data_IF_743551740074
#
_entry.id   IF_743551740074
#
_cell.length_a   1.000
_cell.length_b   1.000
_cell.length_c   1.000
_cell.angle_alpha   90.00
_cell.angle_beta   90.00
_cell.angle_gamma   90.00
#
_symmetry.space_group_name_H-M   'P 1'
#
loop_
_entity.id
_entity.type
_entity.pdbx_description
1 polymer ?
#
# COMPACT_ATOMS: atom_id res chain seq x y z
N UNK A 1 28.90 4.76 -15.29
CA UNK A 1 28.80 5.46 -14.16
C UNK A 1 28.49 4.59 -13.01
N UNK A 2 29.47 4.25 -12.19
CA UNK A 2 28.54 3.48 -10.89
C UNK A 2 27.94 3.94 -10.05
N UNK A 3 26.47 3.77 -9.64
CA UNK A 3 25.87 3.87 -8.79
C UNK A 3 26.20 3.67 -7.67
N UNK A 4 25.96 4.49 -6.10
CA UNK A 4 26.46 3.92 -4.98
C UNK A 4 25.87 3.07 -4.68
N UNK A 5 26.90 1.46 -4.38
CA UNK A 5 26.17 0.37 -3.71
C UNK A 5 25.77 0.55 -2.38
N UNK A 6 24.32 1.17 -1.78
CA UNK A 6 23.97 0.93 -0.65
C UNK A 6 24.43 -0.24 0.33
N UNK A 7 25.27 0.10 0.98
CA UNK A 7 26.06 -0.78 1.98
C UNK A 7 24.68 -2.30 2.59
N UNK A 8 25.75 -2.54 3.19
CA UNK A 8 24.94 -4.29 4.35
C UNK A 8 24.38 -3.30 5.36
N UNK A 9 25.00 -2.07 5.87
CA UNK A 9 24.63 -1.45 6.97
C UNK A 9 23.36 -0.52 6.89
N UNK A 10 23.38 0.22 6.08
CA UNK A 10 21.96 0.68 5.70
C UNK A 10 20.80 -0.37 5.44
N UNK A 11 20.99 -1.04 5.14
CA UNK A 11 19.76 -2.04 4.63
C UNK A 11 19.73 -2.82 6.06
N UNK A 12 19.81 -2.59 7.27
CA UNK A 12 19.41 -3.15 8.59
C UNK A 12 18.40 -1.86 9.38
N UNK A 13 18.49 -0.89 8.71
CA UNK A 13 17.70 0.61 9.16
C UNK A 13 16.40 0.33 8.67
N UNK A 14 16.05 -0.27 7.30
CA UNK A 14 14.89 -0.69 6.76
C UNK A 14 13.85 -1.79 7.30
N UNK A 15 13.00 -0.35 8.20
CA UNK A 15 11.84 -0.94 9.23
C UNK A 15 10.87 -2.17 9.10
N UNK A 16 11.39 -3.14 8.42
CA UNK A 16 10.20 -4.08 7.81
C UNK A 16 9.32 -4.76 8.90
N UNK A 17 9.80 -4.69 10.21
CA UNK A 17 8.93 -5.33 11.59
C UNK A 17 7.68 -3.94 11.38
N UNK A 18 7.74 -2.96 11.33
CA UNK A 18 7.51 -1.87 11.92
C UNK A 18 6.31 -1.89 10.64
N UNK A 19 6.48 -2.02 9.45
CA UNK A 19 5.91 -2.29 7.97
C UNK A 19 5.20 -3.09 8.13
N UNK A 20 5.53 -4.41 8.64
CA UNK A 20 4.64 -5.70 9.02
C UNK A 20 3.36 -5.03 10.18
N UNK A 21 3.73 -4.89 11.05
CA UNK A 21 2.79 -4.92 12.41
C UNK A 21 1.42 -3.72 11.73
N UNK A 22 1.80 -2.11 10.86
CA UNK A 22 1.37 -1.72 10.53
C UNK A 22 0.12 -2.02 9.28
N UNK A 23 0.61 -3.47 8.64
CA UNK A 23 -0.24 -4.09 7.40
C UNK A 23 -0.69 -4.62 7.97
N UNK A 24 -0.89 -5.19 8.83
CA UNK A 24 -1.67 -6.66 9.89
C UNK A 24 -2.71 -5.60 10.36
N UNK A 25 -2.55 -4.69 11.28
CA UNK A 25 -3.60 -3.85 11.93
C UNK A 25 -4.30 -3.47 11.13
N UNK A 26 -3.84 -2.61 9.79
CA UNK A 26 -4.51 -2.41 8.37
C UNK A 26 -5.78 -3.24 8.35
N UNK A 27 -4.75 -4.45 8.16
CA UNK A 27 -5.89 -5.67 7.51
C UNK A 27 -6.82 -6.50 8.42
N UNK A 28 -6.72 -6.01 9.58
CA UNK A 28 -7.51 -7.17 10.46
C UNK A 28 -7.42 -6.99 11.68
N UNK A 29 -6.11 -7.37 12.21
CA UNK A 29 -5.63 -7.62 13.64
C UNK A 29 -5.53 -6.24 14.43
N UNK A 30 -5.11 -7.23 15.78
CA UNK A 30 -4.82 -6.15 16.56
C UNK A 30 -3.81 -5.04 16.25
N UNK A 31 -3.72 -3.78 16.76
CA UNK A 31 -2.63 -2.87 16.48
C UNK A 31 -1.48 -2.93 17.09
N UNK A 32 -0.99 -4.07 18.14
CA UNK A 32 -0.03 -4.87 18.69
C UNK A 32 -0.15 -6.34 17.95
N UNK A 33 -0.02 -6.77 16.94
CA UNK A 33 0.26 -8.47 16.53
C UNK A 33 1.10 -8.75 17.59
N UNK A 34 0.82 -10.49 17.93
CA UNK A 34 1.95 -11.35 18.27
C UNK A 34 3.19 -11.24 17.67
N UNK A 35 4.11 -10.98 17.96
CA UNK A 35 5.38 -11.29 17.66
C UNK A 35 5.82 -12.27 16.32
N UNK A 36 5.30 -13.87 17.46
CA UNK A 36 5.28 -14.89 16.84
C UNK A 36 4.50 -15.23 15.47
N UNK A 37 3.44 -14.76 14.88
CA UNK A 37 2.46 -13.80 14.03
C UNK A 37 3.62 -12.92 13.36
N UNK A 38 4.02 -12.09 13.65
CA UNK A 38 4.57 -10.83 12.53
C UNK A 38 5.69 -11.91 11.69
N UNK A 39 6.26 -12.74 12.79
CA UNK A 39 7.85 -13.66 11.87
C UNK A 39 6.71 -14.51 10.73
N UNK A 40 5.71 -15.03 11.38
CA UNK A 40 5.47 -16.26 10.98
C UNK A 40 4.61 -15.83 9.41
N UNK A 41 4.12 -14.40 9.52
CA UNK A 41 3.42 -13.67 8.41
C UNK A 41 4.97 -12.71 7.35
N UNK A 42 5.62 -12.60 7.86
CA UNK A 42 6.81 -12.23 6.84
C UNK A 42 7.96 -13.29 6.64
N UNK A 43 7.72 -14.59 7.25
CA UNK A 43 8.51 -15.72 6.22
C UNK A 43 7.51 -15.52 4.92
N UNK A 44 6.17 -15.99 5.14
CA UNK A 44 5.52 -16.60 4.41
C UNK A 44 5.26 -15.74 3.00
N UNK A 45 5.03 -14.28 3.15
CA UNK A 45 4.83 -13.30 2.45
C UNK A 45 6.13 -12.95 1.34
N UNK A 46 7.26 -12.75 2.58
CA UNK A 46 8.62 -12.86 1.53
C UNK A 46 9.19 -14.13 0.37
N UNK A 47 8.64 -15.73 1.35
CA UNK A 47 9.05 -16.95 1.07
C UNK A 47 7.59 -16.52 -0.71
N UNK A 48 6.88 -16.14 -0.90
CA UNK A 48 5.42 -16.05 -1.60
C UNK A 48 6.47 -14.94 -2.72
N UNK A 49 6.77 -13.78 -2.36
CA UNK A 49 7.52 -12.80 -3.30
C UNK A 49 8.40 -13.33 -4.00
N UNK A 50 9.64 -13.66 -3.54
CA UNK A 50 10.57 -14.52 -3.43
C UNK A 50 10.68 -15.50 -4.68
N UNK A 51 9.06 -16.88 -4.62
CA UNK A 51 9.12 -17.42 -5.80
C UNK A 51 8.28 -16.35 -6.73
N UNK A 52 7.80 -15.32 -6.44
CA UNK A 52 7.86 -14.85 -8.08
C UNK A 52 8.15 -14.09 -8.50
N UNK A 53 9.55 -13.58 -8.66
CA UNK A 53 10.78 -13.06 -8.90
C UNK A 53 11.44 -14.30 -9.33
N UNK A 54 11.69 -15.50 -8.71
CA UNK A 54 12.33 -16.84 -9.46
C UNK A 54 11.66 -17.40 -10.44
N UNK A 55 10.61 -17.02 -10.21
CA UNK A 55 9.54 -17.59 -11.89
C UNK A 55 9.97 -16.53 -12.76
N UNK A 56 10.06 -15.00 -12.48
CA UNK A 56 9.75 -14.24 -13.27
C UNK A 56 11.42 -13.91 -13.70
N UNK A 57 12.52 -14.67 -13.57
CA UNK A 57 13.82 -15.02 -14.01
C UNK A 57 13.72 -15.88 -15.04
N UNK A 58 12.85 -17.05 -14.57
CA UNK A 58 13.10 -18.03 -15.14
C UNK A 58 12.29 -18.10 -16.81
N UNK A 59 11.42 -17.24 -16.60
CA UNK A 59 10.57 -16.49 -17.71
C UNK A 59 11.33 -15.90 -18.60
N UNK A 60 11.98 -14.76 -18.30
CA UNK A 60 13.08 -13.99 -18.82
C UNK A 60 13.68 -14.63 -19.69
N UNK A 61 14.31 -16.10 -19.14
CA UNK A 61 15.19 -17.24 -19.83
C UNK A 61 14.94 -17.68 -20.91
N UNK A 62 13.80 -18.26 -20.92
CA UNK A 62 12.78 -18.65 -21.77
C UNK A 62 12.59 -17.62 -22.90
N UNK A 63 12.10 -16.38 -22.62
CA UNK A 63 12.48 -15.37 -23.88
C UNK A 63 13.92 -15.14 -24.46
N UNK A 64 14.71 -15.96 -24.03
CA UNK A 64 16.35 -15.97 -24.51
C UNK A 64 16.87 -14.42 -23.91
N UNK A 65 16.08 -13.80 -23.11
CA UNK A 65 17.16 -12.42 -22.16
C UNK A 65 17.13 -13.12 -20.71
N UNK A 66 18.36 -12.31 -20.30
CA UNK A 66 19.18 -11.88 -19.15
C UNK A 66 18.38 -11.10 -18.45
N UNK A 67 17.63 -10.52 -18.92
CA UNK A 67 17.32 -8.91 -17.95
C UNK A 67 15.86 -9.36 -18.10
N UNK A 68 15.04 -9.16 -17.00
CA UNK A 68 13.35 -9.32 -16.42
C UNK A 68 12.69 -8.35 -16.66
N UNK A 69 11.83 -8.51 -17.55
CA UNK A 69 10.85 -7.62 -17.53
C UNK A 69 9.37 -7.62 -16.70
N UNK A 70 8.80 -6.22 -16.81
CA UNK A 70 7.43 -6.06 -16.24
C UNK A 70 6.27 -7.41 -16.65
N UNK A 71 6.62 -7.96 -18.07
CA UNK A 71 5.81 -8.79 -18.48
C UNK A 71 6.07 -10.17 -18.01
N UNK A 72 7.45 -10.61 -17.51
CA UNK A 72 8.05 -11.43 -17.20
C UNK A 72 7.20 -12.04 -15.55
N UNK A 73 6.90 -10.55 -14.96
CA UNK A 73 6.25 -10.70 -13.55
C UNK A 73 5.01 -11.13 -13.61
N UNK A 74 3.95 -10.04 -14.38
CA UNK A 74 2.77 -10.25 -14.48
C UNK A 74 2.37 -11.65 -15.49
N UNK A 75 3.30 -12.22 -16.01
CA UNK A 75 2.30 -13.50 -17.02
C UNK A 75 2.08 -14.61 -15.57
N UNK A 76 2.80 -14.42 -14.84
CA UNK A 76 2.56 -15.65 -13.62
C UNK A 76 1.44 -15.19 -12.97
N UNK A 77 0.12 -14.13 -13.46
CA UNK A 77 -1.06 -14.00 -12.83
C UNK A 77 -2.12 -14.12 -14.03
N UNK A 78 -1.64 -14.51 -15.12
CA UNK A 78 -2.54 -14.66 -16.75
C UNK A 78 -3.73 -15.39 -16.22
N UNK A 79 -3.63 -16.23 -15.27
CA UNK A 79 -4.93 -17.06 -14.84
C UNK A 79 -5.94 -16.62 -13.99
N UNK A 80 -5.47 -15.19 -13.37
CA UNK A 80 -6.14 -14.37 -12.17
C UNK A 80 -6.32 -13.61 -12.69
N UNK A 81 -7.54 -13.30 -13.80
CA UNK A 81 -7.94 -11.78 -14.13
C UNK A 81 -8.31 -10.81 -13.08
N UNK A 82 -8.71 -11.15 -12.07
CA UNK A 82 -9.08 -10.44 -10.99
C UNK A 82 -8.05 -9.66 -10.68
N UNK A 83 -7.05 -10.57 -10.07
CA UNK A 83 -5.49 -9.86 -9.36
C UNK A 83 -4.74 -9.08 -10.62
N UNK A 84 -4.78 -8.94 -11.92
CA UNK A 84 -4.39 -8.22 -12.65
C UNK A 84 -5.34 -7.30 -12.32
N UNK A 85 -6.62 -7.02 -12.93
CA UNK A 85 -7.43 -5.98 -12.50
C UNK A 85 -7.21 -4.99 -11.49
N UNK A 86 -7.03 -5.31 -10.18
CA UNK A 86 -6.52 -5.00 -9.00
C UNK A 86 -5.25 -4.72 -9.15
N UNK A 87 -4.51 -4.96 -9.45
CA UNK A 87 -2.76 -4.97 -10.03
C UNK A 87 -2.80 -2.94 -10.63
N UNK A 88 -4.02 -3.56 -11.78
CA UNK A 88 -3.85 -1.92 -12.96
C UNK A 88 -4.37 -0.71 -12.08
N UNK A 89 -5.65 -1.09 -11.06
CA UNK A 89 -6.11 0.22 -10.71
C UNK A 89 -5.11 0.70 -9.23
N UNK A 90 -4.92 -0.40 -8.85
CA UNK A 90 -3.65 -0.08 -7.78
C UNK A 90 -2.19 1.51 -8.32
N UNK A 91 -1.86 0.68 -9.50
CA UNK A 91 -1.12 1.48 -10.30
C UNK A 91 -1.55 2.45 -11.00
N UNK A 92 -2.72 2.22 -11.26
CA UNK A 92 -3.86 3.30 -11.79
C UNK A 92 -3.70 5.21 -10.76
N UNK A 93 -4.27 4.16 -9.55
CA UNK A 93 -4.48 5.39 -8.75
C UNK A 93 -3.05 6.17 -8.33
N UNK A 94 -2.12 5.36 -7.98
CA UNK A 94 -0.77 5.76 -7.80
C UNK A 94 -0.42 6.86 -8.64
N UNK A 95 -0.04 6.23 -10.40
CA UNK A 95 -0.28 7.87 -11.19
C UNK A 95 -1.13 8.53 -11.06
N UNK A 96 -1.89 8.65 -10.58
CA UNK A 96 -3.41 9.96 -10.92
C UNK A 96 -2.70 10.80 -9.89
N UNK A 97 -2.59 10.24 -8.26
CA UNK A 97 -2.46 11.33 -7.85
C UNK A 97 -0.56 11.94 -7.81
N UNK A 98 0.09 11.06 -8.83
CA UNK A 98 1.22 12.32 -9.27
C UNK A 98 0.72 12.92 -10.05
N UNK A 99 0.05 12.75 -10.67
CA UNK A 99 -0.28 13.70 -12.18
C UNK A 99 -0.98 14.90 -11.17
N UNK A 100 -1.34 15.04 -9.99
CA UNK A 100 -2.40 15.99 -9.69
C UNK A 100 -1.30 16.73 -8.82
N UNK A 101 -0.13 15.85 -8.53
CA UNK A 101 0.74 16.19 -7.28
C UNK A 101 1.97 17.20 -8.17
N UNK A 102 1.64 17.55 -9.45
CA UNK A 102 2.06 18.11 -10.77
C UNK A 102 1.56 19.40 -10.79
N UNK A 103 0.64 19.38 -11.23
CA UNK A 103 -0.84 20.52 -11.03
C UNK A 103 -0.53 21.11 -10.43
N UNK A 104 -0.72 21.04 -8.77
CA UNK A 104 -0.45 22.13 -8.17
C UNK A 104 0.77 22.75 -7.20
N UNK A 105 1.44 22.17 -8.19
CA UNK A 105 3.05 22.83 -8.09
C UNK A 105 3.39 23.68 -9.71
N UNK A 106 2.01 24.72 -9.30
CA UNK A 106 2.79 25.71 -10.12
C UNK A 106 3.21 27.10 -9.25
N UNK A 107 4.35 26.68 -9.34
CA UNK A 107 5.13 27.89 -8.95
C UNK A 107 6.71 27.58 -8.49
N UNK A 108 7.54 27.18 -9.51
CA UNK A 108 9.23 27.01 -9.70
C UNK A 108 9.73 27.13 -10.95
N UNK A 109 9.83 28.12 -11.84
CA UNK A 109 10.19 27.58 -13.32
C UNK A 109 11.16 26.91 -13.16
N UNK A 110 11.25 26.43 -14.22
CA UNK A 110 12.64 26.11 -15.33
C UNK A 110 11.90 25.10 -16.67
N UNK A 111 12.04 26.20 -17.66
CA UNK A 111 11.69 25.54 -18.80
C UNK A 111 12.50 24.45 -19.23
N UNK A 112 11.96 23.26 -20.08
CA UNK A 112 12.07 22.19 -21.23
C UNK A 112 14.06 22.22 -21.02
N UNK A 113 13.91 20.39 -20.52
CA UNK A 113 14.64 19.65 -21.96
C UNK A 113 14.14 18.34 -21.94
N UNK A 114 14.52 17.93 -23.02
CA UNK A 114 14.82 16.14 -23.27
C UNK A 114 15.98 15.24 -22.89
N UNK A 115 16.17 14.62 -22.09
CA UNK A 115 16.88 13.91 -21.72
C UNK A 115 17.94 14.51 -20.33
N UNK A 116 17.86 14.19 -19.46
CA UNK A 116 19.38 13.16 -19.02
C UNK A 116 18.73 12.87 -17.31
N UNK A 117 19.74 12.11 -17.04
CA UNK A 117 20.44 12.19 -15.83
C UNK A 117 20.06 12.57 -14.03
N UNK A 118 19.50 10.85 -13.76
CA UNK A 118 19.31 11.02 -12.58
C UNK A 118 20.25 11.26 -11.46
N UNK A 119 20.80 11.89 -10.80
CA UNK A 119 21.60 12.36 -9.56
C UNK A 119 21.35 13.51 -8.85
N UNK A 120 21.38 12.80 -7.70
CA UNK A 120 21.19 14.68 -6.31
C UNK A 120 19.71 15.23 -6.09
N UNK A 121 18.28 14.49 -5.32
CA UNK A 121 17.84 14.93 -4.48
C UNK A 121 18.43 14.84 -3.18
N UNK A 122 18.92 16.17 -2.96
CA UNK A 122 19.46 16.26 -1.55
C UNK A 122 18.66 15.73 -0.58
N UNK A 123 19.14 15.18 1.05
CA UNK A 123 18.61 14.74 1.96
C UNK A 123 17.75 16.12 2.43
N UNK A 124 16.62 16.07 2.67
CA UNK A 124 15.48 17.29 3.53
C UNK A 124 14.17 17.03 3.07
N UNK A 125 13.56 15.74 3.06
CA UNK A 125 12.13 15.10 3.22
C UNK A 125 11.45 15.09 4.52
N UNK A 126 12.13 15.15 5.62
CA UNK A 126 11.78 15.91 7.00
C UNK A 126 11.27 17.85 6.87
N UNK A 127 12.35 18.11 6.06
CA UNK A 127 12.41 19.51 5.68
C UNK A 127 11.07 19.97 5.21
N UNK A 128 10.51 19.14 4.22
CA UNK A 128 9.40 20.04 3.63
C UNK A 128 8.22 19.96 4.18
N UNK A 129 7.85 19.01 4.65
CA UNK A 129 6.83 18.80 6.00
C UNK A 129 6.81 19.96 7.10
N UNK A 130 8.40 19.77 7.29
CA UNK A 130 8.39 20.44 8.61
C UNK A 130 8.72 22.48 7.87
N UNK A 131 9.04 22.38 6.57
CA UNK A 131 8.89 23.71 6.06
C UNK A 131 7.92 24.33 5.94
N UNK A 132 7.25 23.83 5.64
CA UNK A 132 5.40 24.17 4.95
C UNK A 132 4.49 24.44 6.75
N UNK A 133 4.78 23.24 7.54
CA UNK A 133 4.56 23.76 8.69
C UNK A 133 5.50 24.77 9.59
N UNK A 134 6.59 24.82 9.54
CA UNK A 134 7.43 26.30 9.59
C UNK A 134 6.77 27.92 8.98
N UNK A 135 6.66 27.15 7.53
CA UNK A 135 6.12 28.84 6.83
C UNK A 135 5.04 29.15 7.78
N UNK A 136 4.05 27.89 7.97
CA UNK A 136 2.75 28.14 7.86
C UNK A 136 2.72 28.72 9.73
N UNK A 137 3.18 27.86 10.29
CA UNK A 137 3.69 28.91 11.69
C UNK A 137 4.23 30.53 11.62
N UNK A 138 5.00 30.16 10.94
CA UNK A 138 6.00 31.77 10.97
C UNK A 138 4.80 32.43 10.20
N UNK A 139 4.19 32.38 9.19
CA UNK A 139 2.59 32.84 8.75
C UNK A 139 2.08 33.22 10.14
N UNK A 140 1.46 32.71 10.97
CA UNK A 140 0.89 32.63 12.27
C UNK A 140 1.20 33.55 12.99
N UNK A 141 2.66 33.18 13.27
CA UNK A 141 3.64 33.76 13.89
C UNK A 141 3.85 35.86 13.67
N UNK A 142 3.12 36.30 12.35
CA UNK A 142 3.66 37.52 11.81
C UNK A 142 2.09 38.27 12.09
N UNK A 143 0.67 37.64 12.27
CA UNK A 143 -0.22 38.35 12.86
C UNK A 143 -1.15 37.81 14.48
N UNK A 144 -0.30 36.42 15.38
CA UNK A 144 -0.17 36.23 16.36
C UNK A 144 0.30 37.19 17.44
N UNK A 145 -0.52 38.04 17.87
CA UNK A 145 0.01 39.16 18.92
C UNK A 145 0.06 38.56 20.08
N UNK A 146 -0.74 37.72 20.65
CA UNK A 146 -0.82 37.16 21.72
C UNK A 146 -0.56 35.75 22.11
N UNK A 147 -0.19 34.93 21.09
CA UNK A 147 0.82 34.04 21.24
C UNK A 147 -0.39 32.73 21.71
N UNK A 148 -1.30 32.79 21.78
CA UNK A 148 -2.82 31.93 22.28
C UNK A 148 -3.19 30.88 20.35
N UNK A 149 -2.68 31.99 19.62
CA UNK A 149 -2.87 30.63 18.26
C UNK A 149 -2.28 30.20 18.02
N UNK A 150 -0.87 30.49 18.00
CA UNK A 150 0.55 29.61 17.71
C UNK A 150 0.30 28.35 18.87
N UNK A 151 0.12 28.75 20.34
CA UNK A 151 -0.03 27.65 21.33
C UNK A 151 -1.05 26.87 21.33
N UNK A 152 -2.34 27.25 20.41
CA UNK A 152 -3.44 26.22 19.95
C UNK A 152 -2.76 25.08 18.92
N UNK A 153 -2.46 26.24 17.93
CA UNK A 153 -2.25 25.47 16.42
C UNK A 153 -1.00 24.51 16.73
N UNK A 154 -0.21 24.43 17.74
CA UNK A 154 1.41 23.42 18.16
C UNK A 154 0.57 22.51 19.27
N UNK A 155 -0.21 22.71 20.00
CA UNK A 155 -0.41 22.24 20.88
C UNK A 155 -1.82 20.67 20.10
N UNK A 156 -1.51 19.46 20.97
CA UNK A 156 -1.93 18.37 20.35
C UNK A 156 -3.41 18.50 21.06
N UNK A 157 -4.14 19.33 20.98
CA UNK A 157 -5.75 19.79 21.03
C UNK A 157 -6.57 18.75 19.89
N UNK A 158 -7.52 18.05 19.98
CA UNK A 158 -7.81 17.11 19.29
C UNK A 158 -9.54 18.30 18.31
N UNK A 159 -9.50 18.29 17.08
CA UNK A 159 -10.40 18.93 16.52
C UNK A 159 -11.55 17.58 16.95
N UNK A 160 -12.56 18.33 17.67
CA UNK A 160 -14.17 17.29 17.76
C UNK A 160 -15.01 17.29 16.02
N UNK A 161 -15.07 18.33 15.64
CA UNK A 161 -15.17 19.13 14.47
C UNK A 161 -14.78 18.04 13.07
N UNK A 162 -13.88 17.81 13.33
CA UNK A 162 -12.95 16.91 12.35
C UNK A 162 -13.12 15.50 12.06
N UNK A 163 -12.81 15.36 13.83
CA UNK A 163 -13.52 13.77 14.19
C UNK A 163 -14.53 13.32 14.18
N UNK A 164 -15.77 14.18 14.42
CA UNK A 164 -17.24 14.08 14.06
C UNK A 164 -17.61 13.90 12.66
N UNK A 165 -17.03 14.83 11.76
CA UNK A 165 -16.85 14.46 10.14
C UNK A 165 -16.46 13.63 9.36
N UNK A 166 -15.46 12.92 10.04
CA UNK A 166 -14.69 11.68 9.80
C UNK A 166 -15.47 10.21 10.05
N UNK A 167 -16.12 10.57 11.44
CA UNK A 167 -16.87 9.72 11.84
C UNK A 167 -18.11 9.03 11.10
N UNK A 168 -19.13 10.47 10.58
CA UNK A 168 -20.21 10.26 9.51
C UNK A 168 -19.65 10.09 8.20
N UNK A 169 -18.28 10.30 7.75
CA UNK A 169 -17.73 9.92 6.36
C UNK A 169 -17.78 8.20 6.76
N UNK A 170 -17.15 7.98 7.44
CA UNK A 170 -17.36 6.29 7.79
C UNK A 170 -18.21 5.74 8.05
N UNK A 171 -19.71 6.45 8.98
CA UNK A 171 -20.70 5.14 8.89
C UNK A 171 -21.44 5.44 7.92
N UNK A 172 -21.35 6.82 7.21
CA UNK A 172 -22.49 7.31 5.59
C UNK A 172 -21.77 5.49 4.70
N UNK A 173 -20.39 5.79 4.56
CA UNK A 173 -19.52 4.60 3.79
C UNK A 173 -19.94 3.47 3.97
N UNK A 174 -20.51 3.04 5.16
CA UNK A 174 -20.78 1.69 5.73
C UNK A 174 -21.90 0.99 5.39
N UNK A 175 -22.86 2.20 5.04
CA UNK A 175 -24.32 2.27 4.93
C UNK A 175 -24.54 1.96 3.27
N UNK A 176 -23.52 2.57 2.19
CA UNK A 176 -23.95 2.55 1.12
C UNK A 176 -24.16 0.75 0.03
N UNK A 177 -25.04 1.07 -0.72
CA UNK A 177 -24.94 0.31 -1.84
C UNK A 177 -23.77 0.24 -2.61
N UNK A 178 -23.53 -1.19 -2.72
CA UNK A 178 -22.40 -1.70 -3.26
C UNK A 178 -21.90 -0.55 -4.44
N UNK A 179 -22.93 0.05 -5.86
CA UNK A 179 -22.56 0.99 -6.57
C UNK A 179 -21.98 2.45 -6.22
N UNK A 180 -22.82 2.82 -5.11
CA UNK A 180 -22.83 4.01 -4.36
C UNK A 180 -21.74 4.16 -3.30
N UNK A 181 -21.03 3.18 -3.32
CA UNK A 181 -19.34 2.77 -2.40
C UNK A 181 -18.60 3.17 -3.03
N UNK A 182 -18.72 2.46 -4.22
CA UNK A 182 -17.80 2.57 -5.35
C UNK A 182 -17.77 4.02 -6.09
N UNK A 183 -18.74 4.72 -6.19
CA UNK A 183 -18.57 6.49 -6.46
C UNK A 183 -17.84 7.11 -5.58
N UNK A 184 -18.23 6.63 -3.82
CA UNK A 184 -17.35 7.78 -3.44
C UNK A 184 -16.19 7.18 -3.62
N UNK A 185 -15.88 5.65 -3.45
CA UNK A 185 -14.27 5.51 -3.13
C UNK A 185 -13.59 5.93 -4.27
N UNK A 186 -13.95 5.96 -5.61
CA UNK A 186 -13.71 6.18 -6.26
C UNK A 186 -13.82 7.85 -6.30
N UNK A 187 -14.14 8.87 -5.98
CA UNK A 187 -14.25 10.09 -5.78
C UNK A 187 -13.30 10.59 -4.30
N UNK A 188 -13.21 9.56 -3.37
CA UNK A 188 -12.25 9.65 -2.10
C UNK A 188 -10.91 9.20 -2.50
N UNK A 189 -10.49 8.36 -3.61
CA UNK A 189 -8.84 7.82 -3.95
C UNK A 189 -8.66 9.03 -4.71
N UNK A 190 -9.20 9.80 -5.16
CA UNK A 190 -8.78 11.45 -5.14
C UNK A 190 -8.37 12.06 -4.22
N UNK A 191 -7.02 11.39 -3.71
CA UNK A 191 -6.20 12.06 -2.70
C UNK A 191 -5.08 12.47 -2.98
N UNK A 192 -4.12 13.40 -2.64
CA UNK A 192 -3.36 14.75 -3.28
C UNK A 192 -1.70 13.44 -3.18
N UNK A 193 -1.45 12.18 -3.13
CA UNK A 193 0.05 11.63 -3.05
C UNK A 193 0.57 11.30 -4.27
N UNK A 194 1.66 11.57 -4.33
CA UNK A 194 1.94 11.75 -5.55
C UNK A 194 2.96 10.09 -5.48
N UNK A 195 2.77 9.40 -6.97
CA UNK A 195 3.69 8.35 -7.06
C UNK A 195 3.61 8.16 -8.66
N UNK A 196 4.71 8.76 -9.05
CA UNK A 196 5.14 9.19 -10.40
C UNK A 196 4.92 7.70 -11.19
N UNK A 197 4.57 7.98 -12.29
CA UNK A 197 4.92 7.05 -13.73
C UNK A 197 3.68 6.87 -14.86
N UNK A 198 3.91 6.00 -15.74
CA UNK A 198 3.44 5.27 -17.05
C UNK A 198 3.10 4.39 -16.86
N UNK A 199 3.09 3.90 -15.31
CA UNK A 199 3.60 2.50 -14.84
C UNK A 199 2.47 1.50 -15.61
N UNK A 200 0.56 2.14 -15.37
CA UNK A 200 -0.27 1.68 -15.74
C UNK A 200 -0.71 1.48 -16.97
N UNK A 201 0.13 2.07 -18.26
CA UNK A 201 0.52 1.72 -19.26
C UNK A 201 1.66 0.92 -19.45
N UNK A 202 2.71 0.35 -18.93
CA UNK A 202 3.19 -0.43 -19.00
C UNK A 202 2.82 -1.53 -19.06
N UNK A 203 2.11 -1.79 -17.63
CA UNK A 203 1.40 -2.59 -17.55
C UNK A 203 0.31 -3.25 -18.74
N UNK A 204 -0.36 -2.31 -18.68
CA UNK A 204 -1.38 -2.68 -20.19
C UNK A 204 -0.62 -3.70 -21.32
N UNK A 205 0.64 -2.72 -21.17
CA UNK A 205 1.21 -2.94 -22.52
C UNK A 205 2.26 -4.27 -22.36
N UNK A 206 2.39 -4.35 -20.89
CA UNK A 206 2.75 -6.13 -21.26
C UNK A 206 1.67 -7.03 -20.88
N UNK A 207 0.66 -6.98 -20.68
CA UNK A 207 -0.56 -7.47 -21.00
C UNK A 207 -0.94 -7.89 -22.37
N UNK A 208 -0.96 -6.57 -23.07
CA UNK A 208 -1.25 -7.18 -24.39
C UNK A 208 -0.08 -7.50 -25.15
N UNK A 209 1.38 -8.08 -25.53
CA UNK A 209 2.16 -9.11 -25.47
C UNK A 209 1.98 -10.25 -25.61
N UNK A 210 1.20 -10.77 -24.19
CA UNK A 210 0.41 -12.09 -24.00
C UNK A 210 -0.96 -12.64 -24.12
N UNK A 211 -2.05 -11.57 -24.64
CA UNK A 211 -2.98 -11.98 -24.42
C UNK A 211 -3.96 -10.95 -26.17
N UNK A 212 -3.68 -12.40 -26.52
CA UNK A 212 -3.85 -12.65 -28.21
C UNK A 212 -5.30 -12.52 -28.55
N UNK A 213 -5.81 -12.64 -27.30
CA UNK A 213 -7.53 -12.60 -27.99
C UNK A 213 -8.25 -11.29 -27.43
N UNK A 214 -7.41 -10.41 -26.91
CA UNK A 214 -7.95 -9.28 -26.33
C UNK A 214 -8.49 -9.28 -24.96
N UNK A 215 -9.16 -10.19 -24.68
CA UNK A 215 -10.24 -10.81 -23.61
C UNK A 215 -9.82 -10.13 -21.93
N UNK A 216 -8.28 -10.42 -21.97
CA UNK A 216 -7.90 -10.27 -20.73
C UNK A 216 -8.33 -8.32 -20.59
N UNK A 217 -7.10 -7.98 -21.39
CA UNK A 217 -6.94 -6.83 -21.76
C UNK A 217 -8.50 -5.77 -21.41
N UNK A 218 -9.49 -6.73 -21.89
CA UNK A 218 -11.17 -5.79 -22.04
C UNK A 218 -11.21 -6.16 -20.16
N UNK A 219 -11.03 -7.24 -20.06
CA UNK A 219 -11.54 -7.51 -18.93
C UNK A 219 -10.80 -5.94 -17.59
N UNK A 220 -9.64 -6.13 -17.94
CA UNK A 220 -8.62 -5.23 -16.73
C UNK A 220 -8.76 -3.85 -16.83
N UNK A 221 -9.52 -3.27 -17.90
CA UNK A 221 -9.90 -2.26 -18.38
C UNK A 221 -11.08 -2.04 -18.35
N UNK A 222 -12.28 -2.98 -18.53
CA UNK A 222 -13.76 -2.83 -17.85
C UNK A 222 -14.39 -2.38 -16.51
N UNK A 223 -15.47 -1.84 -16.42
CA UNK A 223 -15.95 -1.72 -14.91
C UNK A 223 -16.39 -2.76 -14.13
N UNK A 224 -16.01 -3.98 -14.28
CA UNK A 224 -16.56 -5.49 -13.68
C UNK A 224 -16.34 -5.22 -12.37
N UNK A 225 -17.30 -5.03 -11.26
CA UNK A 225 -17.25 -5.42 -10.44
C UNK A 225 -16.11 -6.57 -9.70
N UNK A 226 -15.35 -6.47 -8.39
CA UNK A 226 -14.57 -7.30 -7.80
C UNK A 226 -15.33 -7.46 -6.26
N UNK A 227 -16.34 -8.58 -6.87
CA UNK A 227 -17.47 -8.52 -5.46
C UNK A 227 -16.40 -9.05 -4.55
N UNK A 228 -15.10 -9.56 -4.73
CA UNK A 228 -14.13 -9.86 -2.81
C UNK A 228 -14.15 -8.53 -2.58
N UNK A 229 -12.83 -7.88 -3.12
CA UNK A 229 -12.29 -6.36 -3.01
C UNK A 229 -13.56 -5.50 -2.51
N UNK A 230 -14.81 -5.59 -3.08
CA UNK A 230 -15.74 -4.60 -2.72
C UNK A 230 -16.35 -5.18 -1.22
N UNK A 231 -16.14 -6.45 -0.61
CA UNK A 231 -16.55 -7.50 0.37
C UNK A 231 -15.96 -6.71 1.76
N UNK A 232 -14.20 -6.92 1.04
CA UNK A 232 -13.16 -6.14 1.83
C UNK A 232 -13.42 -4.73 2.04
N UNK A 233 -14.06 -4.42 1.31
CA UNK A 233 -13.42 -2.54 1.36
C UNK A 233 -15.06 -2.30 2.17
N UNK A 234 -15.79 -2.81 2.35
CA UNK A 234 -17.14 -2.63 3.48
C UNK A 234 -16.57 -3.40 4.97
N UNK A 235 -16.01 -4.19 5.02
CA UNK A 235 -15.75 -4.92 6.54
C UNK A 235 -14.34 -3.88 7.04
N UNK A 236 -13.98 -2.97 6.36
CA UNK A 236 -13.23 -1.98 6.50
C UNK A 236 -13.73 -0.70 7.18
N UNK A 237 -14.69 -0.63 6.20
CA UNK A 237 -15.44 0.95 6.58
C UNK A 237 -16.27 0.63 7.64
N UNK A 238 -16.80 -0.81 7.86
CA UNK A 238 -17.58 -1.14 9.22
C UNK A 238 -16.86 -1.03 10.04
N UNK A 239 -15.43 -1.37 10.29
CA UNK A 239 -14.34 -1.50 11.60
C UNK A 239 -14.28 -0.26 11.59
N UNK A 240 -13.45 0.53 10.98
CA UNK A 240 -13.35 1.93 10.93
C UNK A 240 -14.54 2.80 11.71
N UNK A 241 -15.40 2.71 11.13
CA UNK A 241 -16.77 3.28 12.36
C UNK A 241 -17.57 2.92 13.22
N UNK A 242 -16.88 1.57 13.82
CA UNK A 242 -16.70 1.58 15.05
C UNK A 242 -15.65 1.87 15.75
N UNK A 243 -14.08 2.14 15.31
CA UNK A 243 -13.09 2.68 16.06
C UNK A 243 -13.10 4.00 17.32
N UNK A 244 -12.41 4.06 18.34
CA UNK A 244 -12.75 5.35 18.80
C UNK A 244 -11.65 6.34 17.77
N UNK A 245 -11.43 7.62 18.61
CA UNK A 245 -10.53 8.57 17.70
C UNK A 245 -9.44 8.23 17.58
N UNK A 246 -8.72 8.38 18.67
CA UNK A 246 -7.49 7.82 18.95
C UNK A 246 -6.94 6.01 18.05
N UNK A 247 -8.00 5.34 18.17
CA UNK A 247 -7.70 4.50 17.37
C UNK A 247 -7.85 4.16 16.08
N UNK A 248 -8.27 5.71 15.41
CA UNK A 248 -9.07 5.61 14.22
C UNK A 248 -7.58 6.17 13.64
N UNK A 249 -7.06 7.35 14.19
CA UNK A 249 -5.43 7.79 14.11
C UNK A 249 -4.34 7.01 13.76
N UNK A 250 -4.49 6.00 14.43
CA UNK A 250 -3.44 4.77 13.98
C UNK A 250 -3.33 4.30 13.31
N UNK A 251 -4.61 3.89 12.95
CA UNK A 251 -5.26 3.03 11.88
C UNK A 251 -4.81 4.13 10.09
N UNK A 252 -5.07 5.04 10.52
CA UNK A 252 -4.89 5.94 9.39
C UNK A 252 -3.42 5.97 9.03
N UNK A 253 -2.83 6.33 10.37
CA UNK A 253 -0.93 6.22 10.24
C UNK A 253 -0.70 4.78 9.47
N UNK A 254 -1.10 3.76 10.11
CA UNK A 254 -0.89 2.34 9.41
C UNK A 254 -1.34 1.84 7.99
N UNK A 255 -2.38 2.77 7.44
CA UNK A 255 -3.02 2.82 6.42
C UNK A 255 -1.76 3.37 5.27
N UNK A 256 -1.22 4.38 5.72
CA UNK A 256 -0.18 5.11 5.38
C UNK A 256 1.56 4.54 4.60
N UNK A 257 1.45 3.14 5.16
CA UNK A 257 2.57 2.19 4.67
C UNK A 257 2.24 1.25 3.99
N UNK A 258 3.81 0.80 3.50
CA UNK A 258 3.46 -0.42 2.50
C UNK A 258 5.20 -0.58 2.49
N UNK A 259 5.53 -1.92 1.70
CA UNK A 259 7.00 -2.03 1.55
C UNK A 259 8.09 -1.14 0.91
N UNK A 260 7.42 -0.05 0.51
CA UNK A 260 8.15 0.99 -0.44
C UNK A 260 8.08 2.41 0.39
N UNK A 261 6.59 2.57 1.21
CA UNK A 261 6.14 3.94 1.65
C UNK A 261 6.00 3.54 3.19
N UNK A 262 6.65 4.45 3.59
CA UNK A 262 6.65 4.02 5.44
C UNK A 262 6.36 5.75 5.61
N UNK A 263 5.20 5.43 5.94
CA UNK A 263 4.22 6.80 6.97
C UNK A 263 3.84 7.42 6.13
N UNK A 264 3.68 7.33 4.50
CA UNK A 264 3.51 8.58 3.31
C UNK A 264 5.17 8.71 3.25
N UNK A 265 5.93 8.27 3.26
CA UNK A 265 7.10 8.62 2.51
C UNK A 265 7.79 7.38 2.15
N UNK A 266 8.33 8.26 1.16
CA UNK A 266 9.41 7.03 -0.22
C UNK A 266 11.33 7.51 -0.24
N UNK A 267 11.48 6.34 -0.25
CA UNK A 267 12.89 6.54 -0.10
C UNK A 267 13.89 5.83 -0.50
N UNK A 268 14.93 6.20 -1.25
CA UNK A 268 15.86 4.61 -2.04
C UNK A 268 16.11 3.49 -1.04
N UNK A 269 16.41 4.12 0.29
CA UNK A 269 16.12 3.01 1.57
C UNK A 269 15.33 1.91 1.57
N UNK A 270 14.31 2.07 1.36
CA UNK A 270 12.63 1.95 0.95
C UNK A 270 12.82 0.56 0.10
N UNK A 271 13.66 1.05 -0.90
CA UNK A 271 13.28 0.18 -2.15
C UNK A 271 14.53 -0.82 -2.14
N UNK A 272 15.79 -0.49 -1.98
CA UNK A 272 16.70 -1.22 -1.26
C UNK A 272 16.68 -2.25 -0.22
N UNK A 273 16.24 -2.23 0.47
CA UNK A 273 15.29 -2.66 1.80
C UNK A 273 14.26 -3.61 1.36
N UNK A 274 13.48 -3.27 0.67
CA UNK A 274 12.23 -4.27 0.07
C UNK A 274 13.18 -5.62 -1.35
N UNK A 275 13.89 -4.60 -1.96
CA UNK A 275 14.86 -5.95 -2.94
C UNK A 275 15.78 -6.91 -1.48
N UNK A 276 16.51 -6.36 -0.78
CA UNK A 276 16.80 -7.18 -0.11
C UNK A 276 16.54 -8.33 0.53
N UNK A 277 15.09 -7.87 0.82
CA UNK A 277 13.85 -9.06 1.76
C UNK A 277 13.35 -10.32 0.45
N UNK A 278 12.70 -9.36 -0.82
CA UNK A 278 12.42 -9.91 -2.16
C UNK A 278 13.67 -10.85 -2.67
N UNK A 279 15.11 -10.75 -2.20
CA UNK A 279 15.91 -11.18 -3.12
C UNK A 279 15.74 -10.69 -5.08
N UNK A 280 15.33 -9.54 -4.91
CA UNK A 280 14.81 -9.11 -6.27
C UNK A 280 16.52 -8.46 -6.81
N UNK A 281 16.98 -9.16 -8.49
CA UNK A 281 17.86 -8.90 -8.96
C UNK A 281 18.09 -6.94 -8.97
N UNK A 282 19.45 -6.51 -9.13
CA UNK A 282 19.37 -5.18 -9.70
C UNK A 282 18.71 -4.75 -10.40
N UNK A 283 18.73 -5.25 -11.85
CA UNK A 283 18.04 -5.27 -12.67
C UNK A 283 16.53 -5.22 -12.66
N UNK A 284 16.07 -5.22 -11.68
CA UNK A 284 14.29 -5.12 -11.18
C UNK A 284 14.54 -3.81 -11.37
N UNK A 285 13.55 -2.95 -12.23
CA UNK A 285 13.42 -1.53 -11.87
C UNK A 285 12.82 -0.69 -10.79
N UNK A 286 12.29 0.33 -10.43
CA UNK A 286 11.22 1.06 -9.71
C UNK A 286 9.88 0.46 -10.23
N UNK A 287 9.42 0.15 -11.88
CA UNK A 287 8.26 -0.18 -11.65
C UNK A 287 8.05 -1.55 -11.36
N UNK A 288 8.89 -2.66 -11.81
CA UNK A 288 8.63 -3.74 -10.97
C UNK A 288 8.88 -3.76 -9.67
N UNK A 289 9.34 -3.30 -8.65
CA UNK A 289 9.08 -2.98 -7.22
C UNK A 289 8.11 -2.76 -6.80
N UNK A 290 6.97 -1.94 -7.61
CA UNK A 290 5.87 -1.67 -7.46
C UNK A 290 4.98 -2.70 -7.64
N UNK A 291 5.12 -3.42 -8.68
CA UNK A 291 3.77 -4.72 -8.95
C UNK A 291 4.64 -5.77 -7.60
N UNK A 292 6.01 -6.17 -7.45
CA UNK A 292 5.85 -6.55 -6.13
C UNK A 292 5.91 -6.30 -4.96
N UNK A 293 5.44 -5.07 -4.62
CA UNK A 293 5.47 -4.38 -3.50
C UNK A 293 3.77 -4.40 -3.90
N UNK A 294 2.88 -4.49 -4.60
CA UNK A 294 1.46 -4.43 -5.06
C UNK A 294 1.04 -6.80 -4.57
N UNK A 295 1.95 -7.09 -4.99
CA UNK A 295 1.86 -8.98 -4.42
C UNK A 295 2.28 -8.86 -3.10
N UNK A 296 3.34 -8.63 -2.72
CA UNK A 296 3.84 -8.52 -1.13
C UNK A 296 2.15 -8.06 -0.14
N UNK A 297 1.35 -6.88 -0.47
CA UNK A 297 0.88 -6.39 0.25
C UNK A 297 -0.80 -7.01 0.11
N UNK A 298 -0.91 -8.01 -1.32
CA UNK A 298 -2.54 -8.51 -1.66
C UNK A 298 -2.01 -9.67 -0.64
N UNK A 299 -1.28 -10.56 -0.88
CA UNK A 299 -1.00 -11.53 -0.53
C UNK A 299 -0.91 -10.99 1.26
N UNK A 300 -0.94 -10.57 1.38
CA UNK A 300 -0.60 -9.67 3.31
C UNK A 300 -2.09 -9.53 3.81
N UNK A 301 -2.95 -8.79 2.79
CA UNK A 301 -4.63 -8.62 2.87
C UNK A 301 -5.32 -10.13 3.14
N UNK A 302 -5.11 -11.01 1.89
CA UNK A 302 -5.61 -12.24 1.75
C UNK A 302 -5.42 -12.91 3.14
N UNK A 303 -4.24 -13.29 3.48
CA UNK A 303 -3.46 -14.06 5.01
C UNK A 303 -4.27 -13.34 5.81
N UNK A 304 -4.19 -12.18 6.31
CA UNK A 304 -4.81 -11.52 7.39
C UNK A 304 -6.02 -11.81 7.79
N UNK A 305 -6.87 -11.09 6.62
CA UNK A 305 -7.87 -11.46 6.74
C UNK A 305 -8.72 -12.73 6.83
N UNK A 306 -7.96 -13.57 5.98
CA UNK A 306 -9.06 -15.27 6.12
C UNK A 306 -8.41 -15.42 7.78
N UNK A 307 -7.21 -14.97 8.31
CA UNK A 307 -6.87 -15.66 9.92
C UNK A 307 -8.06 -14.56 10.75
N UNK A 308 -8.49 -13.47 10.19
CA UNK A 308 -9.12 -12.52 10.92
C UNK A 308 -10.90 -12.99 10.88
N UNK A 309 -11.49 -13.55 9.40
CA UNK A 309 -12.28 -14.36 9.80
C UNK A 309 -12.71 -15.65 10.01
N UNK A 310 -11.66 -16.29 10.39
CA UNK A 310 -11.83 -17.50 11.51
C UNK A 310 -11.69 -17.51 13.07
N UNK A 311 -11.29 -16.31 13.35
CA UNK A 311 -10.88 -15.88 14.29
C UNK A 311 -12.61 -15.19 15.07
N UNK A 312 -13.22 -14.74 14.16
CA UNK A 312 -14.73 -14.40 14.00
C UNK A 312 -15.68 -15.33 13.99
N UNK A 313 -15.29 -16.15 13.49
CA UNK A 313 -16.23 -17.37 13.47
C UNK A 313 -15.76 -18.21 14.77
N UNK A 314 -15.03 -18.48 15.08
CA UNK A 314 -14.77 -19.58 15.94
C UNK A 314 -15.25 -18.49 17.33
N UNK A 315 -15.25 -17.21 17.69
CA UNK A 315 -15.66 -16.28 18.61
C UNK A 315 -17.35 -16.66 18.33
N UNK A 316 -18.05 -16.60 17.35
CA UNK A 316 -19.18 -16.62 17.27
C UNK A 316 -19.74 -18.36 17.31
N UNK A 317 -19.08 -19.22 17.18
CA UNK A 317 -19.56 -20.59 18.04
C UNK A 317 -19.22 -20.27 19.58
N UNK A 318 -18.41 -19.70 20.12
CA UNK A 318 -18.39 -19.90 21.37
C UNK A 318 -18.93 -18.78 22.03
N UNK A 319 -19.95 -18.24 21.42
CA UNK A 319 -20.92 -17.05 21.98
C UNK A 319 -20.05 -15.88 22.65
N UNK A 320 -19.03 -15.66 22.10
CA UNK A 320 -17.84 -14.93 22.93
C UNK A 320 -18.43 -13.36 22.28
N UNK A 321 -18.42 -12.91 21.20
CA UNK A 321 -18.59 -11.66 20.22
C UNK A 321 -19.42 -11.91 19.15
N UNK A 322 -20.20 -10.98 18.28
CA UNK A 322 -20.64 -10.67 17.34
C UNK A 322 -19.44 -9.50 16.96
N UNK A 323 -19.14 -8.44 17.52
CA UNK A 323 -18.69 -7.67 17.42
C UNK A 323 -16.99 -7.27 17.06
N UNK A 324 -16.76 -6.49 15.47
CA UNK A 324 -15.79 -6.55 14.98
C UNK A 324 -14.09 -6.28 16.07
N UNK A 325 -15.08 -5.51 17.20
CA UNK A 325 -13.85 -4.10 17.82
C UNK A 325 -13.81 -5.17 18.99
N UNK A 326 -14.23 -6.07 18.86
CA UNK A 326 -14.41 -6.55 20.93
C UNK A 326 -13.39 -8.31 20.68
N UNK A 327 -13.05 -8.38 19.66
CA UNK A 327 -11.61 -9.13 19.19
C UNK A 327 -10.22 -9.13 19.45
N UNK A 328 -9.58 -10.19 20.27
CA UNK A 328 -8.27 -9.48 20.63
C UNK A 328 -7.65 -10.14 19.81
N UNK A 329 -6.08 -9.91 19.54
CA UNK A 329 -4.79 -10.23 18.99
C UNK A 329 -4.90 -11.93 17.80
N UNK A 330 -4.62 -11.43 16.57
CA UNK A 330 -5.13 -13.13 15.76
C UNK A 330 -3.77 -14.38 16.27
N UNK A 331 -4.40 -15.05 16.63
CA UNK A 331 -3.71 -16.13 17.41
C UNK A 331 -2.91 -17.10 16.16
N UNK A 332 -1.67 -17.49 16.18
CA UNK A 332 -0.90 -17.94 15.23
C UNK A 332 -1.33 -19.48 14.37
N UNK A 333 -2.31 -19.81 14.98
CA UNK A 333 -2.81 -20.97 14.75
C UNK A 333 -3.69 -20.75 13.78
N UNK A 334 -4.63 -19.92 13.78
CA UNK A 334 -5.64 -19.37 12.72
C UNK A 334 -4.55 -19.01 11.61
N UNK A 335 -3.40 -17.91 11.25
CA UNK A 335 -2.30 -17.98 10.27
C UNK A 335 -1.91 -19.46 9.80
N UNK A 336 -1.72 -19.71 10.66
CA UNK A 336 -1.29 -21.48 10.01
C UNK A 336 -2.24 -22.49 8.99
N UNK A 337 -3.59 -22.33 9.73
CA UNK A 337 -4.45 -22.71 8.68
C UNK A 337 -5.42 -21.93 7.51
N UNK A 338 -5.02 -20.75 7.82
CA UNK A 338 -5.38 -19.59 6.68
C UNK A 338 -4.24 -20.48 5.47
N UNK A 339 -3.02 -20.74 5.87
CA UNK A 339 -1.80 -20.61 4.91
C UNK A 339 -1.69 -22.17 4.32
N UNK A 340 -2.40 -23.45 4.92
CA UNK A 340 -2.82 -24.54 4.52
C UNK A 340 -3.60 -23.83 3.27
N UNK A 341 -4.21 -23.78 3.08
CA UNK A 341 -5.55 -22.82 1.96
C UNK A 341 -4.65 -22.70 0.32
N UNK A 342 -3.85 -21.67 0.64
CA UNK A 342 -2.85 -21.08 0.01
C UNK A 342 -2.20 -22.18 -1.06
N UNK A 343 -2.63 -22.82 -2.17
CA UNK A 343 -2.12 -23.41 -3.16
C UNK A 343 -0.30 -22.79 -3.23
N UNK A 344 0.26 -23.68 -2.24
CA UNK A 344 1.58 -23.62 -2.19
C UNK A 344 1.88 -24.68 -3.22
N UNK A 345 1.91 -24.75 -4.39
CA UNK A 345 2.32 -25.77 -5.09
C UNK A 345 3.70 -26.14 -4.87
N UNK A 346 3.67 -27.38 -4.40
CA UNK A 346 5.20 -28.08 -4.00
C UNK A 346 6.17 -27.77 -5.18
N UNK A 347 7.32 -27.75 -5.05
CA UNK A 347 8.46 -27.51 -6.01
C UNK A 347 8.59 -28.12 -7.05
#
# INVERSE_FOLDING_TARGET
MVQPKITSVKISEYPVRKILRCLMFKNGDAEYPIEECISFVADLVFSHVQTIVQKSIEAAEKRNSQVPEIIDIIFQFRKNPKLLKRLYEYVSLVNASYRMGKVYNVETNSVNDDNDDLSAADDNSTASSSAIAEKVLNAIKKFDVDGKLIDFVTSNVEDASKIERSKRCAARTASMSTEKYQRFADASSYSFLLVGGRSAEKVLNAIKKFDVDGKLIDFVTSNVEDASKIERSKRCAARTASMSTEKYQRFADASSYSFLLVGGRRSELFDAGFRYYTKAPEEFNHDMLIILNFCAMEMMTVLVESAFLKLLKQSQEIGISKDFHKLGAIQLEHYKETAKRIPTKKA
#
